data_IF_982663783409
#
_entry.id   IF_982663783409
#
_cell.length_a   1.000
_cell.length_b   1.000
_cell.length_c   1.000
_cell.angle_alpha   90.00
_cell.angle_beta   90.00
_cell.angle_gamma   90.00
#
_symmetry.space_group_name_H-M   'P 1'
#
loop_
_entity.id
_entity.type
_entity.pdbx_description
1 polymer ?
#
# COMPACT_ATOMS: atom_id res chain seq x y z
N UNK A 1 -5.40 -5.49 -12.87
CA UNK A 1 -3.95 -6.22 -12.31
C UNK A 1 -4.16 -5.70 -10.99
N UNK A 2 -4.68 -6.39 -9.69
CA UNK A 2 -4.76 -5.30 -8.94
C UNK A 2 -2.89 -5.03 -8.55
N UNK A 3 -2.36 -5.25 -8.28
CA UNK A 3 -0.72 -4.65 -8.16
C UNK A 3 -0.59 -3.41 -9.20
N UNK A 4 -0.80 -3.22 -10.10
CA UNK A 4 -1.20 -2.21 -11.06
C UNK A 4 -1.97 -0.88 -10.13
N UNK A 5 -3.18 -1.28 -10.06
CA UNK A 5 -4.09 -0.47 -9.38
C UNK A 5 -3.29 -0.01 -7.46
N UNK A 6 -2.88 -0.99 -6.91
CA UNK A 6 -2.51 -0.31 -5.83
C UNK A 6 -0.94 0.44 -6.09
N UNK A 7 -0.53 0.58 -7.23
CA UNK A 7 0.66 1.38 -7.65
C UNK A 7 0.19 2.52 -8.30
N UNK A 8 -0.71 2.40 -8.58
CA UNK A 8 -1.03 3.59 -9.85
C UNK A 8 -2.35 4.32 -9.11
N UNK A 9 -2.94 3.80 -8.00
CA UNK A 9 -4.24 4.71 -7.88
C UNK A 9 -4.08 4.41 -6.10
N UNK A 10 -4.63 3.52 -5.70
CA UNK A 10 -4.68 3.57 -4.28
C UNK A 10 -3.57 4.23 -3.31
N UNK A 11 -2.45 3.74 -3.72
CA UNK A 11 -1.03 4.41 -2.63
C UNK A 11 -0.85 6.09 -3.01
N UNK A 12 -0.88 6.01 -4.22
CA UNK A 12 -0.93 7.46 -4.31
C UNK A 12 -1.63 8.17 -4.03
N UNK A 13 -3.52 8.23 -3.99
CA UNK A 13 -4.14 8.74 -3.15
C UNK A 13 -4.08 8.84 -1.80
N UNK A 14 -3.68 7.79 -1.39
CA UNK A 14 -3.31 7.72 -0.28
C UNK A 14 -2.57 8.42 0.53
N UNK A 15 -1.22 8.45 -0.26
CA UNK A 15 -0.46 9.57 0.21
C UNK A 15 -0.64 10.75 0.11
N UNK A 16 -1.54 11.23 -0.62
CA UNK A 16 -1.97 12.18 -1.21
C UNK A 16 -2.56 13.02 0.17
N UNK A 17 -3.57 12.24 0.48
CA UNK A 17 -4.90 12.22 1.52
C UNK A 17 -3.92 12.56 2.95
N UNK A 18 -2.96 11.43 2.95
CA UNK A 18 -1.85 11.71 3.90
C UNK A 18 -1.43 13.30 3.94
N UNK A 19 -0.33 13.57 2.93
CA UNK A 19 0.12 15.24 3.11
C UNK A 19 -0.72 16.00 3.46
N UNK A 20 -2.21 16.21 2.73
CA UNK A 20 -3.25 16.87 3.21
C UNK A 20 -3.43 16.74 4.72
N UNK A 21 -3.89 16.03 5.13
CA UNK A 21 -4.03 15.85 6.73
C UNK A 21 -2.48 16.28 7.63
N UNK A 22 -1.57 16.33 6.80
CA UNK A 22 -0.54 16.67 7.63
C UNK A 22 -0.64 18.17 7.47
N UNK A 23 -0.40 18.52 6.46
CA UNK A 23 -0.35 19.97 6.16
C UNK A 23 -1.73 20.91 7.51
N UNK A 24 -2.44 20.33 7.61
CA UNK A 24 -3.98 20.77 8.03
C UNK A 24 -3.32 20.13 9.88
N UNK A 25 -2.91 19.52 10.15
CA UNK A 25 -2.23 19.68 11.40
C UNK A 25 -1.28 20.25 11.71
N UNK A 26 -0.58 20.41 10.39
CA UNK A 26 0.63 21.74 11.52
C UNK A 26 0.31 22.99 10.78
N UNK A 27 -0.92 23.01 10.61
CA UNK A 27 -1.91 24.86 10.58
C UNK A 27 -2.47 24.89 11.33
N UNK A 28 -3.43 24.19 12.41
CA UNK A 28 -3.87 23.56 13.31
C UNK A 28 -5.83 23.64 13.13
N UNK A 29 -5.59 23.11 11.64
CA UNK A 29 -6.77 23.34 11.22
C UNK A 29 -7.67 21.89 10.92
N UNK A 30 -6.33 20.48 11.49
CA UNK A 30 -6.71 19.16 11.54
C UNK A 30 -6.54 18.43 12.88
N UNK A 31 -7.41 17.44 13.25
CA UNK A 31 -7.15 16.78 14.67
C UNK A 31 -6.12 15.45 14.48
N UNK A 32 -5.22 15.74 15.60
CA UNK A 32 -4.32 14.58 15.53
C UNK A 32 -4.67 12.70 15.15
N UNK A 33 -6.38 12.95 15.52
CA UNK A 33 -6.26 11.31 15.29
C UNK A 33 -6.58 11.52 13.83
N UNK A 34 -7.29 12.18 13.22
CA UNK A 34 -7.50 12.37 11.53
C UNK A 34 -6.44 12.04 10.80
N UNK A 35 -5.12 12.73 11.17
CA UNK A 35 -3.17 12.66 10.65
C UNK A 35 -3.15 10.85 11.05
N UNK A 36 -3.37 10.50 12.18
CA UNK A 36 -3.25 9.01 12.34
C UNK A 36 -3.68 7.90 11.55
N UNK A 37 -5.38 8.40 11.53
CA UNK A 37 -6.19 7.60 10.72
C UNK A 37 -5.53 7.58 9.22
N UNK A 38 -5.20 8.77 8.49
CA UNK A 38 -4.66 8.86 7.55
C UNK A 38 -3.17 8.01 7.11
N UNK A 39 -2.84 7.89 7.79
CA UNK A 39 -1.25 7.29 8.49
C UNK A 39 -1.48 6.15 8.37
N UNK A 40 -2.59 5.56 9.24
CA UNK A 40 -3.12 3.94 9.16
C UNK A 40 -3.07 3.36 7.66
N UNK A 41 -4.23 4.08 7.37
CA UNK A 41 -4.75 3.59 6.07
C UNK A 41 -3.58 3.17 5.13
N UNK A 42 -2.70 4.76 4.72
CA UNK A 42 -1.74 4.37 4.04
C UNK A 42 -0.53 2.91 4.35
N UNK A 43 -0.21 2.57 5.59
CA UNK A 43 0.50 1.57 5.87
C UNK A 43 -0.24 0.31 5.17
N UNK A 44 -1.40 0.17 6.05
CA UNK A 44 -2.53 -0.90 5.58
C UNK A 44 -2.53 -1.10 3.83
N UNK A 45 -2.85 0.01 3.42
CA UNK A 45 -2.78 -0.18 1.80
C UNK A 45 -1.52 -0.65 1.25
N UNK A 46 -0.30 -0.03 2.08
CA UNK A 46 1.34 -0.98 1.76
C UNK A 46 1.69 -2.15 2.07
N UNK A 47 0.79 -2.74 3.25
CA UNK A 47 1.19 -3.87 3.33
C UNK A 47 0.29 -4.39 2.45
N UNK A 48 -0.56 -4.28 2.18
CA UNK A 48 -1.48 -5.41 1.49
C UNK A 48 -1.24 -5.28 -0.02
N UNK A 49 -0.63 -4.10 -0.36
CA UNK A 49 0.67 -4.30 -1.78
C UNK A 49 1.72 -5.42 -1.84
N UNK A 50 2.45 -5.33 -0.63
CA UNK A 50 3.49 -6.33 -0.47
C UNK A 50 2.84 -7.53 -0.42
N UNK A 51 1.89 -8.33 0.46
CA UNK A 51 1.07 -9.52 0.54
C UNK A 51 0.92 -9.99 -0.95
N UNK A 52 0.41 -9.02 -1.82
CA UNK A 52 -0.46 -9.99 -3.01
C UNK A 52 1.25 -9.40 -3.59
N UNK A 53 2.13 -8.78 -3.61
CA UNK A 53 3.27 -8.99 -4.49
C UNK A 53 3.88 -10.50 -3.74
N UNK A 54 4.07 -10.47 -2.69
CA UNK A 54 4.71 -11.53 -2.07
C UNK A 54 3.95 -12.84 -2.48
N UNK A 55 2.57 -12.82 -2.89
CA UNK A 55 2.22 -14.39 -3.32
C UNK A 55 2.27 -14.22 -4.54
N UNK A 56 2.82 -13.33 -5.29
CA UNK A 56 2.87 -13.80 -6.87
C UNK A 56 3.99 -14.31 -7.07
N UNK A 57 5.01 -13.82 -6.63
CA UNK A 57 6.60 -14.33 -6.53
C UNK A 57 6.38 -15.71 -5.78
N UNK A 58 5.60 -16.14 -4.91
CA UNK A 58 5.87 -17.23 -4.22
C UNK A 58 4.94 -18.15 -5.43
N UNK A 59 3.70 -18.37 -6.01
CA UNK A 59 3.44 -19.20 -7.25
C UNK A 59 4.26 -18.67 -8.38
N UNK A 60 5.00 -18.12 -8.78
CA UNK A 60 5.99 -17.89 -9.72
C UNK A 60 7.26 -19.06 -9.17
N UNK A 61 8.32 -18.64 -8.14
CA UNK A 61 9.04 -20.10 -7.68
C UNK A 61 7.94 -21.21 -7.68
N UNK A 62 7.48 -21.07 -7.14
CA UNK A 62 6.19 -23.15 -7.33
C UNK A 62 6.33 -23.46 -8.97
N UNK A 63 6.17 -22.28 -9.52
CA UNK A 63 6.23 -23.02 -10.86
C UNK A 63 7.68 -23.57 -11.45
N UNK A 64 8.27 -22.36 -11.49
CA UNK A 64 9.43 -22.80 -11.75
C UNK A 64 10.02 -24.07 -11.17
N UNK A 65 9.86 -24.59 -10.13
CA UNK A 65 10.43 -25.39 -9.32
C UNK A 65 9.99 -26.60 -9.73
N UNK A 66 8.62 -26.65 -10.09
CA UNK A 66 7.53 -27.64 -10.80
C UNK A 66 8.80 -27.78 -12.46
N UNK A 67 8.78 -27.22 -12.97
CA UNK A 67 9.60 -27.42 -14.55
C UNK A 67 11.05 -27.75 -14.41
N UNK A 68 11.71 -27.44 -12.89
CA UNK A 68 12.80 -27.61 -13.23
C UNK A 68 12.67 -29.44 -12.70
N UNK A 69 12.29 -29.71 -12.19
CA UNK A 69 12.25 -31.43 -11.72
C UNK A 69 11.98 -32.21 -12.81
N UNK A 70 11.71 -31.45 -13.80
CA UNK A 70 11.46 -32.44 -14.94
C UNK A 70 13.12 -32.50 -15.64
#
# INVERSE_FOLDING_TARGET
NQLKLYEDTIIPALKNNYKSMQLGYEQNTEELFMLYDAWEQLNMAQLEYFEILTKALQTQTEIDRLIERR
#
